data_IF_823584525650
#
_entry.id   IF_823584525650
#
_cell.length_a   1.000
_cell.length_b   1.000
_cell.length_c   1.000
_cell.angle_alpha   90.00
_cell.angle_beta   90.00
_cell.angle_gamma   90.00
#
_symmetry.space_group_name_H-M   'P 1'
#
loop_
_entity.id
_entity.type
_entity.pdbx_description
1 polymer ?
#
# COMPACT_ATOMS: atom_id res chain seq x y z
N UNK A 1 -37.09 19.01 28.22
CA UNK A 1 -37.20 17.90 28.25
C UNK A 1 -36.73 17.13 26.99
N UNK A 2 -37.18 17.07 26.00
CA UNK A 2 -36.76 16.49 24.76
C UNK A 2 -35.84 16.20 24.66
N UNK A 3 -34.87 17.36 24.65
CA UNK A 3 -33.88 17.10 24.23
C UNK A 3 -32.94 16.56 24.50
N UNK A 4 -33.14 15.96 25.70
CA UNK A 4 -31.86 14.88 25.80
C UNK A 4 -32.17 13.81 25.05
N UNK A 5 -32.38 13.32 24.47
CA UNK A 5 -32.72 12.08 23.79
C UNK A 5 -31.71 12.50 22.61
N UNK A 6 -31.27 13.19 21.59
CA UNK A 6 -30.02 13.05 21.34
C UNK A 6 -28.74 13.37 22.10
N UNK A 7 -28.42 13.32 23.00
CA UNK A 7 -27.41 12.65 23.10
C UNK A 7 -27.41 11.10 23.27
N UNK A 8 -27.80 10.63 23.30
CA UNK A 8 -27.64 9.26 22.83
C UNK A 8 -27.08 8.49 21.78
N UNK A 9 -27.55 9.11 20.66
CA UNK A 9 -27.21 9.10 19.23
C UNK A 9 -25.55 9.32 19.60
N UNK A 10 -25.05 9.96 20.09
CA UNK A 10 -23.71 10.70 20.10
C UNK A 10 -22.83 9.33 20.33
N UNK A 11 -23.22 9.00 21.14
CA UNK A 11 -22.52 7.88 21.95
C UNK A 11 -21.88 6.69 21.44
N UNK A 12 -23.15 6.42 20.58
CA UNK A 12 -22.67 5.13 19.71
C UNK A 12 -22.31 4.77 18.98
N UNK A 13 -22.09 5.75 17.97
CA UNK A 13 -21.06 6.15 17.02
C UNK A 13 -19.75 5.88 17.20
N UNK A 14 -19.35 6.29 18.71
CA UNK A 14 -17.81 6.86 19.06
C UNK A 14 -17.62 5.27 19.04
N UNK A 15 -18.27 4.39 19.33
CA UNK A 15 -17.85 2.91 19.58
C UNK A 15 -17.51 2.53 17.90
N UNK A 16 -18.41 2.55 17.42
CA UNK A 16 -17.55 1.76 15.77
C UNK A 16 -16.17 2.29 15.66
N UNK A 17 -15.92 3.19 15.91
CA UNK A 17 -14.32 3.68 15.84
C UNK A 17 -13.37 3.29 16.16
N UNK A 18 -13.92 2.21 17.49
CA UNK A 18 -12.57 1.47 18.05
C UNK A 18 -12.26 0.22 17.11
N UNK A 19 -13.15 -0.41 15.65
CA UNK A 19 -12.37 -1.40 15.10
C UNK A 19 -11.20 -1.09 14.44
N UNK A 20 -10.74 -1.83 14.00
CA UNK A 20 -9.66 -2.01 13.07
C UNK A 20 -9.55 -1.28 11.59
N UNK A 21 -9.02 0.33 11.55
CA UNK A 21 -8.89 1.20 10.70
C UNK A 21 -8.46 0.54 8.98
N UNK A 22 -8.98 0.50 8.06
CA UNK A 22 -8.59 -0.19 7.06
C UNK A 22 -8.47 0.93 5.89
N UNK A 23 -7.21 0.42 5.05
CA UNK A 23 -6.44 1.48 3.81
C UNK A 23 -7.01 0.69 2.47
N UNK A 24 -7.47 1.54 1.54
CA UNK A 24 -7.21 1.28 0.18
C UNK A 24 -5.95 1.95 -0.65
N UNK A 25 -5.19 0.77 -0.65
CA UNK A 25 -3.70 1.95 -1.29
C UNK A 25 -3.80 1.65 -2.63
N UNK A 26 -3.09 2.65 -3.42
CA UNK A 26 -2.93 2.60 -5.07
C UNK A 26 -1.52 2.63 -4.98
N UNK A 27 -0.67 2.50 -6.02
CA UNK A 27 0.53 2.22 -6.26
C UNK A 27 0.75 2.67 -7.77
N UNK A 28 1.28 3.63 -8.21
CA UNK A 28 1.55 4.67 -9.24
C UNK A 28 3.04 4.62 -9.82
N UNK A 29 3.60 3.24 -10.84
CA UNK A 29 4.62 3.09 -10.73
C UNK A 29 5.32 3.82 -12.10
N UNK A 30 6.19 4.77 -12.49
CA UNK A 30 6.65 5.63 -13.12
C UNK A 30 8.06 5.78 -13.76
N UNK A 31 8.53 6.02 -14.57
CA UNK A 31 9.61 6.14 -15.16
C UNK A 31 9.89 7.72 -14.14
N UNK A 32 11.31 7.82 -14.52
CA UNK A 32 12.17 8.71 -13.88
C UNK A 32 11.71 10.29 -14.76
N UNK A 33 11.31 9.76 -16.28
CA UNK A 33 10.92 10.99 -16.97
C UNK A 33 9.31 10.99 -16.40
N UNK A 34 8.74 10.25 -15.59
CA UNK A 34 7.14 10.67 -15.35
C UNK A 34 6.14 9.73 -15.95
N UNK A 35 6.97 8.68 -17.36
CA UNK A 35 6.08 7.81 -18.26
C UNK A 35 5.51 6.74 -17.00
N UNK A 36 4.10 6.15 -17.48
CA UNK A 36 3.67 5.11 -16.43
C UNK A 36 4.73 3.74 -17.05
N UNK A 37 4.37 2.60 -15.96
CA UNK A 37 5.20 1.56 -16.42
C UNK A 37 3.86 0.68 -15.99
N UNK A 38 4.11 0.13 -17.19
CA UNK A 38 2.90 -1.25 -17.18
C UNK A 38 3.17 -2.54 -16.46
N UNK A 39 2.53 -3.23 -15.96
CA UNK A 39 2.88 -4.75 -15.77
C UNK A 39 3.94 -5.12 -15.02
N UNK A 40 4.39 -3.91 -14.35
CA UNK A 40 5.23 -3.70 -13.03
C UNK A 40 4.32 -4.52 -11.71
N UNK A 41 5.13 -5.56 -11.31
CA UNK A 41 4.49 -6.42 -9.75
C UNK A 41 4.92 -5.31 -8.59
N UNK A 42 3.72 -5.00 -8.23
CA UNK A 42 3.54 -4.64 -7.07
C UNK A 42 3.56 -5.12 -6.33
N UNK A 43 4.48 -5.68 -5.05
CA UNK A 43 4.07 -6.98 -4.12
C UNK A 43 4.06 -5.96 -2.49
N UNK A 44 3.02 -5.94 -2.17
CA UNK A 44 2.84 -5.51 -0.43
C UNK A 44 3.11 -6.47 0.94
N UNK A 45 3.98 -6.20 1.62
CA UNK A 45 3.86 -6.94 2.33
C UNK A 45 3.98 -6.44 3.69
N UNK A 46 2.56 -6.84 4.31
CA UNK A 46 2.42 -6.43 6.14
C UNK A 46 3.52 -6.58 6.96
N UNK A 47 4.17 -5.39 7.58
CA UNK A 47 5.61 -5.64 8.20
C UNK A 47 5.02 -5.62 9.49
N UNK A 48 4.36 -4.25 9.71
CA UNK A 48 3.84 -4.20 11.40
C UNK A 48 2.05 -3.79 11.43
N UNK A 49 1.86 -3.63 12.51
CA UNK A 49 0.48 -2.86 12.38
C UNK A 49 -0.07 -2.89 13.69
N UNK A 50 -1.17 -2.62 14.17
CA UNK A 50 -1.97 -3.29 15.48
C UNK A 50 -2.71 -4.94 14.70
N UNK A 51 -3.20 -4.33 13.72
CA UNK A 51 -3.72 -5.82 12.99
C UNK A 51 -2.99 -7.30 12.76
N UNK A 52 -1.61 -7.06 12.72
CA UNK A 52 -0.56 -8.04 12.24
C UNK A 52 -1.07 -9.57 13.42
N UNK A 53 -0.66 -8.56 14.80
CA UNK A 53 -1.54 -10.21 15.61
C UNK A 53 -2.57 -10.56 14.94
N UNK A 54 -3.57 -10.42 14.63
CA UNK A 54 -4.74 -10.85 14.21
C UNK A 54 -4.89 -11.45 13.00
N UNK A 55 -3.98 -10.80 12.55
CA UNK A 55 -3.73 -11.56 10.75
C UNK A 55 -3.41 -12.92 11.23
N UNK A 56 -3.09 -12.65 12.15
CA UNK A 56 -2.25 -13.94 12.69
C UNK A 56 -1.64 -15.28 11.75
N UNK A 57 -2.16 -16.40 11.84
CA UNK A 57 -1.79 -17.40 11.10
C UNK A 57 -2.63 -17.68 9.59
N UNK A 58 -3.83 -17.35 9.78
CA UNK A 58 -4.36 -17.53 8.40
C UNK A 58 -4.76 -16.59 7.23
N UNK A 59 -4.24 -15.71 7.80
CA UNK A 59 -4.42 -14.38 7.56
C UNK A 59 -3.35 -14.09 6.27
N UNK A 60 -4.05 -12.94 5.31
CA UNK A 60 -2.80 -12.95 3.79
C UNK A 60 -2.17 -11.77 4.43
N UNK A 61 -0.92 -12.08 4.37
CA UNK A 61 -0.34 -10.25 5.17
C UNK A 61 0.57 -9.93 3.24
N UNK A 62 0.38 -10.68 2.69
CA UNK A 62 0.86 -10.48 1.07
C UNK A 62 0.24 -10.18 -0.05
N UNK A 63 0.33 -9.01 -0.99
CA UNK A 63 -0.62 -8.91 -1.60
C UNK A 63 0.77 -8.74 -3.08
N UNK A 64 0.10 -9.31 -4.30
CA UNK A 64 0.87 -8.82 -5.53
C UNK A 64 -0.03 -7.99 -6.56
N UNK A 65 0.00 -7.51 -6.85
CA UNK A 65 -0.97 -6.76 -8.19
C UNK A 65 -0.01 -5.89 -9.00
N UNK A 66 -0.31 -6.50 -10.43
CA UNK A 66 0.61 -5.91 -11.42
C UNK A 66 -0.40 -4.30 -11.94
N UNK A 67 0.61 -3.46 -12.84
CA UNK A 67 0.25 -2.26 -13.02
C UNK A 67 -0.94 -1.96 -14.01
N UNK A 68 -1.51 -1.57 -14.60
CA UNK A 68 -2.00 -1.44 -16.02
C UNK A 68 -1.28 -0.67 -16.47
N UNK A 69 -2.12 0.00 -18.14
CA UNK A 69 -1.17 0.74 -18.74
C UNK A 69 -0.64 2.25 -18.26
N UNK A 70 -1.88 2.59 -17.60
CA UNK A 70 -1.49 3.97 -16.76
C UNK A 70 -0.83 3.58 -15.58
N UNK A 71 0.06 2.50 -15.43
CA UNK A 71 1.16 2.26 -14.28
C UNK A 71 0.65 2.07 -12.46
N UNK A 72 -0.82 2.18 -13.02
CA UNK A 72 -1.32 2.54 -11.47
C UNK A 72 -1.76 0.56 -11.50
N UNK A 73 -1.28 0.29 -9.53
CA UNK A 73 -1.92 -1.23 -9.34
C UNK A 73 -3.33 -0.48 -7.91
N UNK A 74 -3.90 -1.13 -8.20
CA UNK A 74 -4.69 -0.67 -7.02
C UNK A 74 -5.28 -2.09 -5.98
N UNK A 75 -4.65 -1.55 -4.84
CA UNK A 75 -4.78 -3.05 -3.68
C UNK A 75 -5.75 -3.48 -2.89
N UNK A 76 -6.27 -4.43 -2.74
CA UNK A 76 -7.51 -4.95 -2.34
C UNK A 76 -7.10 -3.81 -0.86
N UNK A 77 -8.15 -3.67 -0.20
CA UNK A 77 -8.57 -2.92 1.37
C UNK A 77 -7.84 -3.87 2.01
N UNK A 78 -6.79 -3.54 2.88
CA UNK A 78 -6.50 -3.93 4.36
C UNK A 78 -6.20 -3.03 5.52
N UNK A 79 -5.65 -3.69 5.93
CA UNK A 79 -5.50 -3.11 7.49
C UNK A 79 -4.38 -2.08 7.51
N UNK A 80 -4.54 -0.47 8.46
CA UNK A 80 -3.40 -0.18 8.36
C UNK A 80 -2.21 -0.18 8.96
N UNK A 81 -1.46 0.17 8.61
CA UNK A 81 -0.18 -0.21 9.55
C UNK A 81 0.99 0.18 8.56
N UNK A 82 2.42 -0.73 9.10
CA UNK A 82 3.76 -0.24 8.17
C UNK A 82 3.84 -1.21 7.00
N UNK A 83 4.03 -1.18 6.23
CA UNK A 83 3.98 -2.06 5.05
C UNK A 83 5.27 -1.91 4.15
N UNK A 84 6.06 -2.70 3.34
CA UNK A 84 7.01 -3.11 2.88
C UNK A 84 6.41 -3.18 1.16
N UNK A 85 6.79 -1.99 0.43
CA UNK A 85 6.74 -2.48 -0.48
C UNK A 85 7.82 -2.73 -1.82
N UNK A 86 7.46 -3.66 -3.03
CA UNK A 86 8.40 -3.90 -3.43
C UNK A 86 7.97 -3.62 -5.01
N UNK A 87 8.58 -3.07 -5.82
CA UNK A 87 7.83 -3.28 -7.54
C UNK A 87 9.27 -3.53 -8.01
N UNK A 88 8.86 -4.72 -8.74
CA UNK A 88 9.69 -5.20 -10.01
C UNK A 88 8.93 -4.84 -11.41
N UNK A 89 10.17 -4.34 -12.28
CA UNK A 89 9.56 -4.16 -13.73
C UNK A 89 10.55 -4.69 -14.71
N UNK A 90 10.25 -5.33 -15.56
CA UNK A 90 11.31 -5.23 -16.52
C UNK A 90 12.10 -4.34 -16.81
N UNK A 91 13.15 -4.75 -17.07
CA UNK A 91 13.93 -3.51 -17.26
C UNK A 91 14.38 -2.13 -16.58
N UNK A 92 13.95 -2.00 -15.60
CA UNK A 92 14.37 -1.44 -14.43
C UNK A 92 14.91 -2.19 -12.99
N UNK A 93 15.50 -1.28 -11.97
CA UNK A 93 16.04 -1.69 -11.13
C UNK A 93 14.42 -1.77 -9.72
N UNK A 94 15.04 -3.23 -9.48
CA UNK A 94 14.09 -3.32 -8.60
C UNK A 94 13.73 -2.41 -7.57
N UNK A 95 12.67 -1.58 -6.54
CA UNK A 95 12.42 -0.97 -5.60
C UNK A 95 12.29 -1.71 -4.72
N UNK A 96 12.48 -1.16 -3.31
CA UNK A 96 11.72 -1.71 -2.30
C UNK A 96 12.25 -0.55 -1.37
N UNK A 97 11.02 -0.01 -0.39
CA UNK A 97 11.02 0.79 0.59
C UNK A 97 9.69 0.39 1.70
N UNK A 98 9.65 0.74 2.63
CA UNK A 98 9.07 0.60 3.72
C UNK A 98 8.08 1.90 4.16
N UNK A 99 6.80 1.57 4.42
CA UNK A 99 5.78 3.07 4.24
C UNK A 99 4.98 2.42 5.45
N UNK A 100 4.48 3.62 6.17
CA UNK A 100 3.67 3.49 7.14
C UNK A 100 2.18 4.43 6.46
N UNK A 101 1.11 3.33 6.53
CA UNK A 101 -0.02 3.83 6.27
C UNK A 101 -1.11 3.86 7.33
N UNK A 102 -1.19 5.12 7.48
CA UNK A 102 -2.52 5.61 8.34
C UNK A 102 -3.60 6.36 8.15
N UNK A 103 -3.82 6.11 6.54
CA UNK A 103 -5.15 6.78 5.86
C UNK A 103 -5.93 5.60 5.37
N UNK A 104 -7.52 6.47 5.41
CA UNK A 104 -7.95 5.27 5.00
C UNK A 104 -8.02 4.86 2.85
N UNK A 105 -7.43 6.09 2.11
CA UNK A 105 -7.15 6.28 1.04
C UNK A 105 -5.55 6.44 1.27
N UNK A 106 -4.62 5.95 0.00
CA UNK A 106 -3.47 6.53 0.04
C UNK A 106 -2.68 5.83 -1.07
N UNK A 107 -2.21 6.91 -2.04
CA UNK A 107 -1.50 6.77 -3.14
C UNK A 107 0.02 6.56 -3.41
N UNK A 108 0.52 5.83 -3.43
CA UNK A 108 2.29 6.22 -3.42
C UNK A 108 2.61 5.96 -4.87
N UNK A 109 3.63 7.27 -5.44
CA UNK A 109 4.23 7.33 -6.73
C UNK A 109 5.32 6.48 -6.09
N UNK A 110 5.78 5.86 -7.17
CA UNK A 110 7.40 5.27 -7.14
C UNK A 110 7.82 5.11 -8.65
N UNK A 111 8.89 6.32 -8.48
CA UNK A 111 10.09 6.03 -10.03
C UNK A 111 10.34 5.48 -9.70
N UNK A 112 10.62 4.50 -10.99
CA UNK A 112 12.44 3.32 -10.77
C UNK A 112 12.87 3.85 -11.49
N UNK A 113 13.96 3.43 -11.19
CA UNK A 113 15.79 3.88 -11.92
C UNK A 113 15.66 2.74 -13.16
N UNK A 114 16.06 3.18 -14.49
CA UNK A 114 16.96 2.45 -15.55
C UNK A 114 17.62 1.21 -14.60
N UNK A 115 17.85 0.11 -15.37
CA UNK A 115 18.86 -0.93 -14.87
C UNK A 115 20.22 0.02 -14.65
N UNK A 116 20.73 -0.65 -14.35
CA UNK A 116 22.43 -0.30 -13.52
C UNK A 116 23.44 -0.56 -14.71
N UNK A 117 23.81 0.09 -15.22
CA UNK A 117 25.00 -0.50 -16.35
C UNK A 117 25.88 -0.98 -15.38
N UNK A 118 26.44 -2.35 -16.32
CA UNK A 118 27.20 -3.21 -15.54
C UNK A 118 28.57 -2.96 -16.53
N UNK A 119 29.48 -2.37 -15.66
CA UNK A 119 30.73 -2.46 -16.56
C UNK A 119 31.51 -3.69 -16.04
N UNK A 120 32.09 -4.25 -17.28
CA UNK A 120 32.53 -5.74 -17.29
C UNK A 120 33.65 -5.53 -16.36
N UNK A 121 33.49 -5.08 -15.33
CA UNK A 121 34.41 -4.91 -14.78
C UNK A 121 35.51 -6.14 -14.62
N UNK A 122 34.93 -6.18 -15.26
CA UNK A 122 35.82 -7.51 -15.46
C UNK A 122 35.52 -7.48 -16.10
N UNK A 123 35.55 -7.22 -16.59
CA UNK A 123 36.16 -6.66 -18.14
C UNK A 123 37.04 -6.11 -17.67
#
# INVERSE_FOLDING_TARGET
MLARLCLMAGLCVGLVCADDAMTKLKVEVRTLGGKPVDRAAVVVNFVEGRSVVKLGKKQMTHWEVRTNQEGLAKLPTFPQGKVRIQVIAKNYQTFGDTFDIDEEEKTIVIKLNPPQQQYSAHQ
#
